data_IF_939971723800
#
_entry.id   IF_939971723800
#
_cell.length_a   1.000
_cell.length_b   1.000
_cell.length_c   1.000
_cell.angle_alpha   90.00
_cell.angle_beta   90.00
_cell.angle_gamma   90.00
#
_symmetry.space_group_name_H-M   'P 1'
#
loop_
_entity.id
_entity.type
_entity.pdbx_description
1 polymer ?
#
# COMPACT_ATOMS: atom_id res chain seq x y z
N UNK A 1 44.58 -0.90 30.68
CA UNK A 1 42.92 -1.02 30.89
C UNK A 1 42.66 -2.19 32.21
N UNK A 2 41.51 -2.20 32.82
CA UNK A 2 41.15 -2.42 33.73
C UNK A 2 39.70 -3.46 33.40
N UNK A 3 39.82 -4.56 33.90
CA UNK A 3 38.72 -5.64 33.24
C UNK A 3 36.74 -4.56 33.72
N UNK A 4 36.77 -3.75 34.91
CA UNK A 4 35.77 -2.75 34.99
C UNK A 4 35.46 -2.23 33.56
N UNK A 5 36.18 -1.27 33.42
CA UNK A 5 36.90 -0.32 32.12
C UNK A 5 36.42 -0.73 30.53
N UNK A 6 37.01 -2.07 30.55
CA UNK A 6 36.24 -3.24 29.08
C UNK A 6 35.09 -3.67 29.31
N UNK A 7 34.76 -4.07 30.80
CA UNK A 7 32.85 -4.28 30.80
C UNK A 7 32.31 -2.91 30.88
N UNK A 8 32.31 -1.68 30.92
CA UNK A 8 31.29 -0.55 31.02
C UNK A 8 31.58 -0.23 29.21
N UNK A 9 32.68 -0.70 28.61
CA UNK A 9 32.71 -0.20 27.17
C UNK A 9 32.15 -1.27 26.31
N UNK A 10 32.26 -2.50 26.62
CA UNK A 10 31.10 -3.90 26.25
C UNK A 10 29.22 -3.48 26.54
N UNK A 11 29.39 -2.87 27.13
CA UNK A 11 27.76 -3.13 27.46
C UNK A 11 27.48 -1.74 26.54
N UNK A 12 28.07 -0.30 27.01
CA UNK A 12 27.76 0.59 26.38
C UNK A 12 27.68 0.43 24.96
N UNK A 13 28.38 -0.21 24.01
CA UNK A 13 28.54 -0.57 22.76
C UNK A 13 27.25 -1.40 22.49
N UNK A 14 26.88 -2.56 23.50
CA UNK A 14 25.98 -3.15 23.27
C UNK A 14 24.50 -2.89 23.06
N UNK A 15 24.28 -1.73 24.24
CA UNK A 15 22.93 -0.63 24.35
C UNK A 15 22.85 0.15 23.22
N UNK A 16 24.56 0.62 23.05
CA UNK A 16 24.00 1.16 21.53
C UNK A 16 23.80 1.12 20.52
N UNK A 17 24.40 -0.45 20.12
CA UNK A 17 24.08 -1.61 18.84
C UNK A 17 22.72 -1.64 18.68
N UNK A 18 21.90 -2.25 20.07
CA UNK A 18 20.58 -2.38 20.27
C UNK A 18 19.62 -1.84 20.33
N UNK A 19 19.81 -0.66 20.69
CA UNK A 19 19.42 1.17 21.00
C UNK A 19 19.06 1.49 19.26
N UNK A 20 20.09 1.25 18.46
CA UNK A 20 20.07 1.82 17.05
C UNK A 20 19.42 0.54 16.48
N UNK A 21 19.51 -0.64 16.51
CA UNK A 21 19.17 -1.62 15.52
C UNK A 21 17.31 -1.22 15.87
N UNK A 22 16.58 -1.59 16.65
CA UNK A 22 15.71 -1.24 17.54
C UNK A 22 14.98 0.22 16.86
N UNK A 23 15.92 1.18 16.86
CA UNK A 23 15.21 2.36 16.08
C UNK A 23 14.87 2.25 14.63
N UNK A 24 15.67 1.44 14.43
CA UNK A 24 15.56 1.48 12.39
C UNK A 24 14.50 0.19 11.83
N UNK A 25 14.64 -0.34 12.79
CA UNK A 25 13.72 -1.30 12.76
C UNK A 25 12.05 -1.01 12.91
N UNK A 26 12.08 -0.20 13.85
CA UNK A 26 10.62 0.67 13.94
C UNK A 26 10.16 1.66 13.10
N UNK A 27 11.18 2.04 12.74
CA UNK A 27 10.81 2.85 11.47
C UNK A 27 10.41 2.32 10.34
N UNK A 28 11.81 0.97 10.17
CA UNK A 28 11.25 0.27 8.50
C UNK A 28 9.45 -0.19 8.55
N UNK A 29 9.70 -1.40 10.02
CA UNK A 29 8.52 -1.70 10.07
C UNK A 29 7.04 -0.74 9.77
N UNK A 30 7.59 0.13 11.05
CA UNK A 30 6.78 1.63 10.72
C UNK A 30 6.12 2.05 9.63
N UNK A 31 7.26 2.12 9.02
CA UNK A 31 6.52 2.79 7.29
C UNK A 31 5.91 1.60 6.57
N UNK A 32 6.56 0.49 6.72
CA UNK A 32 6.32 -0.74 5.74
C UNK A 32 4.66 -0.57 6.32
N UNK A 33 3.97 -0.70 7.80
CA UNK A 33 2.95 -1.16 8.16
C UNK A 33 1.84 0.01 7.36
N UNK A 34 2.56 1.46 7.94
CA UNK A 34 1.83 2.59 7.30
C UNK A 34 1.46 3.01 6.13
N UNK A 35 2.59 2.41 4.73
CA UNK A 35 2.37 2.46 3.47
C UNK A 35 2.10 1.24 3.37
N UNK A 36 1.60 -0.45 4.02
CA UNK A 36 1.12 -1.26 3.78
C UNK A 36 -0.62 -0.92 3.35
N UNK A 37 -0.84 -0.56 4.37
CA UNK A 37 -2.13 -0.01 5.00
C UNK A 37 -3.06 1.10 3.36
N UNK A 38 -2.00 1.89 3.20
CA UNK A 38 -2.59 3.01 2.16
C UNK A 38 -3.18 2.11 0.89
N UNK A 39 -2.19 0.72 0.64
CA UNK A 39 -2.44 -0.08 -0.48
C UNK A 39 -3.36 -0.97 -0.22
N UNK A 40 -3.87 -1.08 0.73
CA UNK A 40 -5.32 -2.03 0.52
C UNK A 40 -6.46 -1.71 0.41
N UNK A 41 -7.10 -3.02 -0.66
CA UNK A 41 -7.79 -2.61 -1.78
C UNK A 41 -9.31 -2.86 -0.81
N UNK A 42 -10.32 -1.61 -1.01
CA UNK A 42 -11.80 -1.96 -0.86
C UNK A 42 -12.40 -3.63 -0.88
N UNK A 43 -12.57 -3.87 0.11
CA UNK A 43 -12.90 -5.42 0.60
C UNK A 43 -14.66 -5.30 1.09
N UNK A 44 -15.31 -5.82 0.58
CA UNK A 44 -16.81 -6.12 0.86
C UNK A 44 -16.85 -6.87 2.34
N UNK A 45 -16.99 -5.74 3.37
CA UNK A 45 -18.77 -6.19 3.83
C UNK A 45 -18.39 -7.78 4.86
N UNK A 46 -18.09 -8.80 4.53
CA UNK A 46 -18.17 -9.80 4.95
C UNK A 46 -17.66 -9.96 6.57
N UNK A 47 -16.63 -9.44 6.79
CA UNK A 47 -16.33 -9.30 8.14
C UNK A 47 -15.62 -7.42 8.80
N UNK A 48 -15.92 -6.91 7.17
CA UNK A 48 -15.58 -5.36 6.96
C UNK A 48 -16.74 -4.78 7.36
N UNK A 49 -16.37 -3.74 8.52
CA UNK A 49 -17.88 -2.82 9.24
C UNK A 49 -18.16 -1.99 7.46
N UNK A 50 -17.93 -2.13 6.46
CA UNK A 50 -18.60 -1.20 5.19
C UNK A 50 -18.15 -1.81 4.21
N UNK A 51 -18.97 -1.62 3.03
CA UNK A 51 -19.58 -1.75 1.73
C UNK A 51 -18.66 -0.91 0.81
N UNK A 52 -18.26 -1.81 -0.20
CA UNK A 52 -17.17 -0.60 -1.61
C UNK A 52 -18.03 -0.76 -2.58
N UNK A 53 -19.26 -1.37 -2.74
CA UNK A 53 -19.55 -1.01 -4.50
C UNK A 53 -21.24 -1.48 -3.86
N UNK A 54 -22.26 -1.38 -4.75
CA UNK A 54 -23.54 -2.11 -4.73
C UNK A 54 -23.79 -3.38 -5.21
N UNK A 55 -22.84 -3.61 -6.14
CA UNK A 55 -22.61 -5.29 -6.78
C UNK A 55 -22.03 -6.12 -5.51
N UNK A 56 -21.30 -5.09 -4.71
CA UNK A 56 -20.54 -5.56 -4.03
C UNK A 56 -21.13 -6.20 -2.36
N UNK A 57 -22.35 -5.50 -2.18
CA UNK A 57 -23.47 -5.60 -1.22
C UNK A 57 -24.68 -7.09 -1.90
N UNK A 58 -24.81 -7.02 -3.10
CA UNK A 58 -25.87 -8.03 -3.38
C UNK A 58 -25.07 -9.38 -3.12
N UNK A 59 -23.51 -9.24 -4.18
CA UNK A 59 -22.79 -10.40 -5.24
C UNK A 59 -22.33 -10.83 -3.81
N UNK A 60 -21.84 -9.66 -2.52
CA UNK A 60 -21.25 -10.27 -1.78
C UNK A 60 -19.41 -10.45 -2.10
N UNK A 61 -19.47 -9.57 -3.80
CA UNK A 61 -18.16 -9.85 -4.03
C UNK A 61 -17.52 -8.58 -4.11
N UNK A 62 -16.04 -8.52 -3.85
CA UNK A 62 -15.23 -6.73 -3.85
C UNK A 62 -15.00 -6.62 -5.34
N UNK A 63 -15.24 -5.05 -5.19
CA UNK A 63 -15.42 -4.26 -6.04
C UNK A 63 -14.49 -4.52 -7.67
N UNK A 64 -15.37 -5.41 -8.72
CA UNK A 64 -14.54 -5.48 -9.75
C UNK A 64 -14.64 -4.28 -10.83
N UNK A 65 -13.51 -3.76 -11.23
CA UNK A 65 -13.07 -3.02 -12.25
C UNK A 65 -13.55 -3.60 -14.06
N UNK A 66 -14.50 -3.08 -14.14
CA UNK A 66 -14.61 -3.77 -15.82
C UNK A 66 -13.62 -3.86 -16.23
N UNK A 67 -13.32 -4.63 -17.24
CA UNK A 67 -12.63 -4.86 -18.45
C UNK A 67 -12.22 -3.48 -19.51
N UNK A 68 -11.12 -3.23 -20.18
CA UNK A 68 -11.36 -2.43 -21.38
C UNK A 68 -11.98 -2.86 -22.53
N UNK A 69 -12.62 -4.06 -22.38
CA UNK A 69 -13.43 -4.77 -23.69
C UNK A 69 -14.49 -4.83 -23.13
N UNK A 70 -15.46 -4.39 -22.28
CA UNK A 70 -16.20 -4.69 -21.51
C UNK A 70 -17.60 -3.92 -22.36
N UNK A 71 -18.55 -4.65 -22.59
CA UNK A 71 -19.49 -3.57 -22.94
C UNK A 71 -19.81 -2.26 -22.26
N UNK A 72 -19.33 -1.38 -23.25
CA UNK A 72 -19.23 0.16 -23.10
C UNK A 72 -20.58 0.61 -23.53
N UNK A 73 -21.36 1.66 -23.22
CA UNK A 73 -22.63 2.55 -23.28
C UNK A 73 -22.24 2.73 -24.71
N UNK A 74 -22.97 3.24 -25.68
CA UNK A 74 -23.02 3.63 -26.90
C UNK A 74 -21.98 4.82 -26.80
N UNK A 75 -21.81 5.51 -25.94
CA UNK A 75 -20.18 6.56 -26.13
C UNK A 75 -19.06 5.29 -25.70
N UNK A 76 -17.97 5.49 -26.95
CA UNK A 76 -16.86 5.30 -26.90
C UNK A 76 -15.52 6.31 -26.16
N UNK A 77 -15.77 5.78 -24.93
CA UNK A 77 -14.64 6.96 -24.11
C UNK A 77 -13.62 6.99 -25.48
N UNK A 78 -12.73 6.33 -25.58
CA UNK A 78 -11.34 5.75 -25.86
C UNK A 78 -11.10 6.22 -27.92
N UNK A 79 -12.39 6.64 -28.37
CA UNK A 79 -12.60 6.85 -30.08
C UNK A 79 -12.97 8.43 -30.07
N UNK A 80 -13.16 9.54 -28.73
CA UNK A 80 -13.01 10.73 -28.28
C UNK A 80 -12.25 11.39 -29.63
N UNK A 81 -12.83 12.28 -30.54
CA UNK A 81 -12.19 13.04 -31.27
C UNK A 81 -10.64 14.00 -30.48
N UNK A 82 -11.05 14.57 -29.51
CA UNK A 82 -9.68 15.22 -28.51
C UNK A 82 -8.61 13.56 -28.39
N UNK A 83 -8.74 12.34 -28.11
CA UNK A 83 -7.99 11.50 -28.10
C UNK A 83 -6.97 11.22 -29.64
N UNK A 84 -7.94 11.31 -30.61
CA UNK A 84 -7.44 10.96 -32.30
C UNK A 84 -6.66 12.05 -32.78
N UNK A 85 -7.09 13.22 -32.40
CA UNK A 85 -6.27 14.51 -32.88
C UNK A 85 -5.02 14.52 -32.15
N UNK A 86 -4.48 13.89 -30.56
CA UNK A 86 -3.49 14.10 -30.32
C UNK A 86 -2.11 12.99 -30.24
N UNK A 87 -3.02 11.83 -31.16
CA UNK A 87 -2.32 10.41 -31.18
C UNK A 87 -2.03 10.97 -33.06
N UNK A 88 -2.33 11.52 -33.55
CA UNK A 88 -1.81 11.98 -35.14
C UNK A 88 -0.89 13.04 -35.06
N UNK A 89 -0.71 13.51 -34.21
CA UNK A 89 0.38 14.46 -33.81
C UNK A 89 2.09 14.05 -33.22
N UNK A 90 2.06 13.04 -32.81
CA UNK A 90 3.20 12.03 -32.53
C UNK A 90 3.17 10.82 -33.07
#
# INVERSE_FOLDING_TARGET
MNATDVQQIVLGALEGLASSTLFVLALVIGFCVVVGFTKLKKTSGGTAMVVKSLDERISHQPMVYLTPTAPRGPADQLKAPELLEAARRT
#
